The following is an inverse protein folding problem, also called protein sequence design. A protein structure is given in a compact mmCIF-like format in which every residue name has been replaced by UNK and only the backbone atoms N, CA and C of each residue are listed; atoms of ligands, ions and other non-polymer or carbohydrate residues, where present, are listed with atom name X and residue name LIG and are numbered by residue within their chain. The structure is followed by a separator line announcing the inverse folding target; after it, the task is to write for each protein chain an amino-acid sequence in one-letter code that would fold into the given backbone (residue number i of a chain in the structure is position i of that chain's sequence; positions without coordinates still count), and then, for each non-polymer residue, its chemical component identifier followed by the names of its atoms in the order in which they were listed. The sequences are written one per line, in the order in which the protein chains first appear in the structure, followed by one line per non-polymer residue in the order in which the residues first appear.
data_IF_219185361231
#
_entry.id   IF_219185361231
#
_cell.length_a   1.000
_cell.length_b   1.000
_cell.length_c   1.000
_cell.angle_alpha   90.00
_cell.angle_beta   90.00
_cell.angle_gamma   90.00
#
_symmetry.space_group_name_H-M   'P 1'
#
loop_
_entity.id
_entity.type
_entity.pdbx_description
1 polymer ?
#
# COMPACT_ATOMS: atom_id res chain seq x y z
N UNK A 1 -32.10 -23.73 -27.22
CA UNK A 1 -30.80 -24.19 -27.82
C UNK A 1 -29.69 -23.10 -28.00
N UNK A 2 -29.76 -22.44 -26.47
CA UNK A 2 -28.28 -22.65 -25.88
C UNK A 2 -27.04 -22.44 -26.84
N UNK A 3 -26.37 -21.09 -26.50
CA UNK A 3 -25.45 -20.80 -25.11
C UNK A 3 -25.96 -19.89 -24.60
N UNK A 4 -26.16 -19.76 -23.21
CA UNK A 4 -25.84 -18.26 -22.66
C UNK A 4 -24.47 -18.72 -21.83
N UNK A 5 -23.50 -17.76 -22.81
CA UNK A 5 -22.23 -17.35 -22.44
C UNK A 5 -22.97 -16.29 -21.28
N UNK A 6 -22.96 -16.48 -19.93
CA UNK A 6 -23.07 -15.60 -19.03
C UNK A 6 -21.48 -15.39 -19.13
N UNK A 7 -20.34 -14.40 -19.78
CA UNK A 7 -19.72 -13.62 -19.35
C UNK A 7 -19.78 -12.88 -17.77
N UNK A 8 -18.93 -13.36 -16.55
CA UNK A 8 -19.56 -13.01 -15.63
C UNK A 8 -18.32 -12.15 -15.60
N UNK A 9 -18.78 -10.66 -15.68
CA UNK A 9 -18.66 -9.46 -15.73
C UNK A 9 -18.42 -9.42 -14.20
N UNK A 10 -17.15 -8.61 -13.62
CA UNK A 10 -16.82 -8.04 -12.54
C UNK A 10 -17.66 -6.94 -12.23
N UNK A 11 -18.71 -7.27 -11.20
CA UNK A 11 -20.02 -6.15 -10.74
C UNK A 11 -19.29 -5.23 -10.09
N UNK A 12 -18.43 -4.49 -10.80
CA UNK A 12 -18.45 -3.08 -10.28
C UNK A 12 -19.75 -2.02 -10.58
N UNK A 13 -20.58 -1.47 -9.92
CA UNK A 13 -21.62 -0.45 -10.26
C UNK A 13 -20.76 0.72 -11.05
N UNK A 14 -21.85 1.43 -11.89
CA UNK A 14 -21.09 2.49 -12.89
C UNK A 14 -20.73 3.89 -12.80
N UNK A 15 -20.59 3.99 -11.72
CA UNK A 15 -20.04 4.98 -10.62
C UNK A 15 -18.90 5.06 -10.62
N UNK A 16 -18.04 5.76 -10.62
CA UNK A 16 -16.11 5.41 -10.35
C UNK A 16 -16.53 6.84 -9.26
N UNK A 17 -16.44 6.78 -7.86
CA UNK A 17 -15.62 7.50 -7.17
C UNK A 17 -13.99 8.00 -7.13
N UNK A 18 -13.92 9.28 -7.77
CA UNK A 18 -12.03 9.20 -7.88
C UNK A 18 -11.21 10.64 -7.26
N UNK A 19 -10.24 10.25 -6.21
CA UNK A 19 -9.45 11.31 -5.95
C UNK A 19 -8.72 12.09 -6.98
N UNK A 20 -8.97 13.01 -7.46
CA UNK A 20 -8.33 14.07 -8.65
C UNK A 20 -7.05 15.02 -7.82
N UNK A 21 -6.11 14.42 -8.75
CA UNK A 21 -4.47 15.10 -8.16
C UNK A 21 -4.63 16.70 -8.85
N UNK A 22 -5.39 17.35 -7.73
CA UNK A 22 -5.30 18.92 -7.77
C UNK A 22 -4.66 18.93 -6.45
N UNK A 23 -3.50 20.29 -6.56
CA UNK A 23 -3.26 20.86 -5.04
C UNK A 23 -3.99 22.02 -4.80
N UNK A 24 -5.15 21.64 -4.94
CA UNK A 24 -6.11 23.18 -4.40
C UNK A 24 -7.13 22.47 -2.97
N UNK A 25 -6.78 22.74 -2.24
CA UNK A 25 -7.02 22.38 -0.65
C UNK A 25 -8.75 21.97 -0.55
N UNK A 26 -9.32 23.12 -1.27
CA UNK A 26 -10.90 23.01 -1.46
C UNK A 26 -11.23 21.74 -2.21
N UNK A 27 -10.85 21.44 -2.94
CA UNK A 27 -11.17 20.37 -3.91
C UNK A 27 -10.37 19.32 -3.20
N UNK A 28 -10.18 19.06 -2.06
CA UNK A 28 -9.81 18.04 -1.17
C UNK A 28 -10.61 16.66 -1.02
N UNK A 29 -11.74 15.95 -2.03
CA UNK A 29 -12.82 15.31 -2.11
C UNK A 29 -12.61 14.13 -3.21
N UNK A 30 -13.27 13.30 -3.00
CA UNK A 30 -13.97 12.54 -4.09
C UNK A 30 -14.90 13.71 -4.99
N UNK A 31 -14.53 13.11 -6.33
CA UNK A 31 -15.46 13.29 -6.98
C UNK A 31 -15.65 12.38 -7.66
N UNK A 32 -17.35 12.27 -8.29
CA UNK A 32 -18.21 10.72 -9.21
C UNK A 32 -17.91 10.78 -10.78
N UNK A 33 -17.90 9.97 -11.33
CA UNK A 33 -17.57 10.11 -13.08
C UNK A 33 -18.61 8.95 -13.02
N UNK A 34 -18.85 8.78 -14.66
CA UNK A 34 -19.66 7.76 -15.05
C UNK A 34 -18.85 6.62 -15.71
N UNK A 35 -18.60 5.34 -15.85
CA UNK A 35 -17.33 4.79 -16.25
C UNK A 35 -17.98 3.94 -17.44
N UNK A 36 -17.84 4.70 -18.37
CA UNK A 36 -17.72 3.76 -19.87
C UNK A 36 -17.83 2.63 -20.36
N UNK A 37 -18.37 1.72 -21.10
CA UNK A 37 -18.58 0.43 -21.44
C UNK A 37 -17.01 -0.79 -21.64
N UNK A 38 -16.25 0.35 -22.41
CA UNK A 38 -15.40 -0.11 -22.42
C UNK A 38 -14.10 0.42 -21.02
N UNK A 39 -14.20 0.57 -20.67
CA UNK A 39 -13.53 1.08 -18.99
C UNK A 39 -13.86 0.49 -18.15
N UNK A 40 -15.31 -0.47 -18.11
CA UNK A 40 -15.79 -1.01 -16.95
C UNK A 40 -14.77 -1.99 -16.35
N UNK A 41 -14.20 -3.08 -17.24
CA UNK A 41 -13.29 -4.10 -16.34
C UNK A 41 -11.90 -3.50 -15.99
N UNK A 42 -11.27 -2.26 -16.32
CA UNK A 42 -10.25 -1.86 -16.04
C UNK A 42 -10.35 -0.75 -14.61
N UNK A 43 -11.73 0.08 -14.68
CA UNK A 43 -11.93 0.77 -14.09
C UNK A 43 -11.76 0.55 -12.55
N UNK A 44 -10.69 -0.83 -11.31
CA UNK A 44 -10.97 -0.61 -10.62
C UNK A 44 -10.62 0.43 -9.33
N UNK A 45 -11.13 -0.45 -8.38
CA UNK A 45 -10.56 0.49 -6.92
C UNK A 45 -9.05 0.93 -6.65
N UNK A 46 -8.16 1.76 -7.00
CA UNK A 46 -6.58 1.46 -6.47
C UNK A 46 -6.38 2.25 -8.29
N UNK A 47 -6.59 1.86 -9.13
CA UNK A 47 -6.69 2.30 -10.36
C UNK A 47 -6.26 3.63 -10.91
N UNK A 48 -4.94 3.66 -11.42
CA UNK A 48 -4.94 5.13 -12.09
C UNK A 48 -5.57 5.89 -13.42
N UNK A 49 -6.62 6.69 -13.18
CA UNK A 49 -7.57 7.43 -14.16
C UNK A 49 -7.04 8.49 -14.87
N UNK A 50 -7.14 9.16 -16.02
CA UNK A 50 -7.10 10.22 -16.77
C UNK A 50 -8.59 10.65 -16.44
N UNK A 51 -9.22 12.14 -15.83
CA UNK A 51 -10.35 12.53 -15.98
C UNK A 51 -10.21 14.07 -16.85
N UNK A 52 -11.53 14.28 -17.23
CA UNK A 52 -11.95 15.89 -16.91
C UNK A 52 -12.05 16.80 -16.24
N UNK A 53 -11.87 17.94 -15.40
CA UNK A 53 -11.84 18.24 -14.24
C UNK A 53 -11.63 19.61 -14.63
N UNK A 54 -12.51 20.83 -14.82
CA UNK A 54 -12.23 22.22 -14.82
C UNK A 54 -11.91 22.41 -16.47
N UNK A 55 -12.43 21.60 -16.94
CA UNK A 55 -11.94 21.85 -18.67
C UNK A 55 -10.36 21.74 -18.59
N UNK A 56 -9.40 20.82 -17.96
CA UNK A 56 -8.31 20.03 -18.45
C UNK A 56 -8.50 19.12 -18.24
N UNK A 57 -7.41 17.90 -18.50
CA UNK A 57 -7.80 16.54 -18.26
C UNK A 57 -6.41 16.69 -16.63
N UNK A 58 -7.08 15.75 -15.80
CA UNK A 58 -5.71 15.70 -14.40
C UNK A 58 -5.66 13.98 -14.46
N UNK A 59 -4.38 13.44 -13.73
CA UNK A 59 -4.67 12.81 -13.26
C UNK A 59 -5.51 12.48 -11.69
N UNK A 60 -5.49 11.07 -12.01
CA UNK A 60 -6.55 10.87 -10.76
C UNK A 60 -6.61 9.13 -10.04
N UNK A 61 -7.39 8.67 -9.28
CA UNK A 61 -7.42 7.57 -8.72
C UNK A 61 -8.70 7.14 -8.46
N UNK A 62 -9.00 5.53 -8.75
CA UNK A 62 -10.31 5.52 -8.08
C UNK A 62 -10.59 4.76 -7.07
N UNK A 63 -10.99 5.43 -6.38
CA UNK A 63 -10.80 5.08 -4.88
C UNK A 63 -12.07 3.92 -4.23
N UNK A 64 -13.04 3.77 -4.82
CA UNK A 64 -14.31 3.07 -5.10
C UNK A 64 -15.01 2.83 -6.18
N UNK A 65 -16.12 1.71 -6.96
CA UNK A 65 -17.17 2.05 -7.43
C UNK A 65 -18.14 1.55 -7.07
N UNK A 66 -19.20 2.38 -7.32
CA UNK A 66 -20.58 2.64 -6.82
C UNK A 66 -21.63 1.92 -7.83
N UNK A 67 -23.03 1.33 -7.12
CA UNK A 67 -23.64 1.19 -8.10
C UNK A 67 -24.96 2.56 -8.88
N UNK A 68 -24.94 3.74 -8.04
CA UNK A 68 -25.48 4.89 -8.17
C UNK A 68 -25.10 5.82 -7.81
N UNK A 69 -25.16 7.22 -8.52
CA UNK A 69 -24.28 8.08 -8.01
C UNK A 69 -24.86 9.13 -6.31
N UNK A 70 -24.30 9.02 -5.54
CA UNK A 70 -25.14 10.34 -4.47
C UNK A 70 -24.79 11.26 -4.96
N UNK A 71 -24.94 12.29 -5.75
CA UNK A 71 -25.56 13.59 -6.06
C UNK A 71 -26.28 13.67 -7.57
N UNK A 72 -27.14 14.80 -7.35
CA UNK A 72 -28.05 14.75 -8.68
C UNK A 72 -27.77 15.05 -9.80
N UNK A 73 -26.64 15.31 -10.49
CA UNK A 73 -26.07 16.18 -11.00
C UNK A 73 -25.61 15.00 -12.42
N UNK A 74 -25.54 15.32 -13.49
CA UNK A 74 -25.20 14.53 -14.67
C UNK A 74 -23.66 14.26 -14.46
N UNK A 75 -23.32 13.11 -14.42
CA UNK A 75 -21.95 12.73 -14.06
C UNK A 75 -20.87 12.67 -15.84
N UNK A 76 -19.71 12.93 -15.51
CA UNK A 76 -18.84 13.41 -16.48
C UNK A 76 -18.04 12.21 -16.36
N UNK A 77 -18.27 11.55 -18.05
CA UNK A 77 -17.68 10.32 -18.38
C UNK A 77 -15.98 10.41 -17.68
N UNK A 78 -15.50 9.24 -17.01
CA UNK A 78 -13.81 8.62 -17.15
C UNK A 78 -13.26 8.80 -18.62
N UNK A 79 -12.42 9.61 -19.10
CA UNK A 79 -11.74 10.08 -20.15
C UNK A 79 -10.63 8.87 -20.72
N UNK A 80 -10.29 7.83 -19.56
CA UNK A 80 -9.28 6.61 -19.71
C UNK A 80 -8.88 6.00 -18.71
N UNK A 81 -8.17 4.79 -18.52
CA UNK A 81 -7.85 4.18 -17.51
C UNK A 81 -6.36 4.14 -17.75
N UNK A 82 -5.17 4.69 -16.84
CA UNK A 82 -3.60 4.76 -17.26
C UNK A 82 -3.03 3.79 -16.97
N UNK A 83 -3.72 3.21 -15.96
CA UNK A 83 -3.52 1.37 -15.18
C UNK A 83 -4.20 0.73 -15.04
N UNK A 84 -4.56 0.02 -14.88
CA UNK A 84 -5.71 -0.94 -14.10
C UNK A 84 -4.81 -1.51 -13.15
N UNK A 85 -3.69 -1.47 -12.93
CA UNK A 85 -2.81 -1.69 -11.61
C UNK A 85 -4.17 -1.31 -10.41
N UNK A 86 -3.96 -1.94 -9.41
CA UNK A 86 -4.77 -1.40 -8.07
C UNK A 86 -3.38 -0.70 -7.34
N UNK A 87 -2.85 0.48 -7.48
CA UNK A 87 -1.48 0.75 -7.00
C UNK A 87 -1.90 1.91 -5.91
N UNK A 88 -3.14 2.01 -5.51
CA UNK A 88 -3.66 2.81 -4.40
C UNK A 88 -4.35 1.83 -3.64
N UNK A 89 -3.27 1.39 -2.25
CA UNK A 89 -4.51 0.15 -1.37
C UNK A 89 -5.33 1.03 -0.96
N UNK A 90 -6.47 0.40 -0.37
CA UNK A 90 -7.37 1.25 1.06
C UNK A 90 -6.22 1.39 2.05
N UNK A 91 -5.47 0.91 2.46
CA UNK A 91 -3.89 0.87 3.57
C UNK A 91 -3.60 2.25 3.32
N UNK A 92 -3.05 2.55 1.81
CA UNK A 92 -2.23 3.54 1.67
C UNK A 92 -2.92 4.82 1.34
N UNK A 93 -4.35 4.43 0.82
CA UNK A 93 -4.99 5.57 1.35
C UNK A 93 -5.90 6.24 2.20
N UNK A 94 -5.57 5.22 3.33
CA UNK A 94 -5.95 5.67 4.53
C UNK A 94 -4.92 6.37 5.60
N UNK A 95 -3.71 5.53 5.44
CA UNK A 95 -2.87 6.44 5.43
C UNK A 95 -2.47 8.17 5.22
N UNK A 96 -2.32 7.73 3.85
CA UNK A 96 -2.48 9.21 3.41
C UNK A 96 -3.35 10.19 3.22
N UNK A 97 -4.23 9.68 3.58
CA UNK A 97 -5.07 10.49 4.69
C UNK A 97 -5.11 10.85 6.09
N UNK A 98 -4.62 10.10 6.58
CA UNK A 98 -4.26 10.20 8.26
C UNK A 98 -2.84 11.49 8.16
N UNK A 99 -2.33 11.49 7.00
CA UNK A 99 -0.54 12.54 6.83
C UNK A 99 -1.39 13.58 6.93
N UNK A 100 -1.59 13.54 5.92
CA UNK A 100 -2.94 14.98 4.97
C UNK A 100 -3.38 15.84 6.15
N UNK A 101 -4.37 15.18 7.30
CA UNK A 101 -5.09 15.78 8.57
C UNK A 101 -4.37 16.08 8.97
N UNK A 102 -3.04 15.04 9.61
CA UNK A 102 -2.40 15.38 10.65
C UNK A 102 -1.37 16.93 10.58
N UNK A 103 -1.12 16.59 9.36
CA UNK A 103 -0.06 18.01 8.80
C UNK A 103 -0.39 19.27 8.04
N UNK A 104 -1.80 18.91 7.79
CA UNK A 104 -2.81 20.29 6.92
C UNK A 104 -2.62 20.55 5.93
N UNK A 105 -2.04 19.47 5.16
CA UNK A 105 -2.21 18.95 3.93
C UNK A 105 -3.57 18.46 2.75
N UNK A 106 -3.16 18.52 1.50
CA UNK A 106 -4.04 17.75 0.69
C UNK A 106 -4.01 16.07 0.46
N UNK A 107 -4.35 15.39 0.36
CA UNK A 107 -4.25 13.85 -0.14
C UNK A 107 -3.36 14.06 -1.48
N UNK A 108 -4.23 14.71 -2.44
CA UNK A 108 -3.20 15.38 -3.40
C UNK A 108 -1.60 14.96 -3.19
N UNK A 109 -1.64 16.02 -2.33
CA UNK A 109 0.33 16.13 -2.34
C UNK A 109 0.71 14.87 -1.62
N UNK A 110 -0.30 14.23 -0.62
CA UNK A 110 0.43 13.35 0.01
C UNK A 110 0.75 12.05 -1.16
N UNK A 111 -0.24 11.64 -1.58
CA UNK A 111 -0.42 10.51 -2.61
C UNK A 111 0.60 10.67 -3.82
N UNK A 112 0.88 11.63 -4.61
CA UNK A 112 2.34 11.76 -5.52
C UNK A 112 3.64 11.60 -4.62
N UNK A 113 3.63 11.73 -3.66
CA UNK A 113 4.80 11.18 -2.82
C UNK A 113 4.74 9.46 -2.64
N UNK A 114 2.98 8.88 -2.34
CA UNK A 114 3.71 7.92 -1.72
C UNK A 114 3.43 6.77 -2.82
N UNK A 115 2.66 7.07 -4.35
CA UNK A 115 2.59 6.44 -5.41
C UNK A 115 3.50 6.97 -6.08
N UNK A 116 4.51 6.02 -6.80
CA UNK A 116 5.62 6.23 -7.66
C UNK A 116 4.65 6.52 -8.78
N UNK A 117 5.27 7.57 -9.42
CA UNK A 117 4.82 7.82 -11.40
C UNK A 117 4.79 6.53 -12.07
N UNK A 118 3.68 6.29 -13.06
CA UNK A 118 3.50 4.90 -13.59
C UNK A 118 5.16 4.69 -14.31
N UNK A 119 5.55 3.38 -14.61
CA UNK A 119 6.33 2.98 -15.41
C UNK A 119 6.14 1.88 -15.85
N UNK A 120 5.39 2.21 -17.05
CA UNK A 120 5.00 0.96 -17.94
C UNK A 120 5.77 -0.31 -18.66
N UNK A 121 7.42 -0.13 -17.99
CA UNK A 121 7.85 -1.31 -18.66
C UNK A 121 8.12 -2.03 -17.57
N UNK A 122 8.14 -1.47 -16.52
CA UNK A 122 8.20 -2.37 -14.84
C UNK A 122 6.84 -2.84 -14.65
N UNK A 123 5.61 -2.33 -15.17
CA UNK A 123 4.43 -2.61 -14.57
C UNK A 123 4.79 -3.80 -16.11
N UNK A 124 5.11 -4.24 -17.10
CA UNK A 124 4.99 -5.11 -18.06
C UNK A 124 5.61 -6.69 -17.29
N UNK A 125 7.11 -5.80 -16.80
CA UNK A 125 8.10 -6.75 -16.08
C UNK A 125 7.55 -7.59 -14.75
N UNK A 126 6.96 -6.68 -14.14
CA UNK A 126 6.54 -7.85 -12.81
C UNK A 126 5.74 -9.00 -12.79
N UNK A 127 6.41 -9.89 -12.43
CA UNK A 127 5.39 -11.29 -12.06
C UNK A 127 3.93 -10.61 -11.31
N UNK A 128 2.81 -10.97 -11.73
CA UNK A 128 1.60 -10.26 -11.06
C UNK A 128 1.96 -11.85 -9.34
N UNK A 129 2.33 -12.41 -9.54
CA UNK A 129 2.37 -13.74 -8.45
C UNK A 129 3.74 -14.06 -7.99
N UNK A 130 3.63 -13.34 -6.73
CA UNK A 130 4.88 -13.70 -5.73
C UNK A 130 5.26 -15.32 -5.47
N UNK A 131 6.29 -15.62 -5.28
CA UNK A 131 6.48 -16.73 -5.35
C UNK A 131 6.16 -17.13 -3.74
N UNK A 132 6.07 -18.36 -3.64
CA UNK A 132 5.48 -18.91 -2.30
C UNK A 132 7.19 -18.65 -1.46
N UNK A 133 6.98 -18.14 -0.23
CA UNK A 133 8.38 -17.60 0.28
C UNK A 133 9.13 -19.04 0.88
N UNK A 134 10.13 -19.06 0.59
CA UNK A 134 11.01 -20.58 1.21
C UNK A 134 10.65 -20.47 3.23
N UNK A 135 10.70 -21.56 3.25
CA UNK A 135 10.50 -21.94 5.03
C UNK A 135 11.80 -21.00 5.68
N UNK A 136 11.31 -20.19 6.19
CA UNK A 136 12.68 -19.57 7.01
C UNK A 136 12.40 -20.60 8.34
N UNK A 137 13.86 -20.92 8.99
CA UNK A 137 14.05 -21.66 10.22
C UNK A 137 13.91 -20.21 11.37
N UNK A 138 13.22 -20.78 12.13
CA UNK A 138 12.88 -20.17 13.63
C UNK A 138 14.33 -19.92 14.29
N UNK A 139 14.77 -18.79 14.56
CA UNK A 139 16.33 -18.18 15.13
C UNK A 139 16.40 -18.49 16.21
N UNK A 140 17.68 -18.36 16.95
CA UNK A 140 17.78 -18.30 18.73
C UNK A 140 16.96 -16.64 18.70
N UNK A 141 16.37 -16.80 19.99
CA UNK A 141 16.40 -15.04 19.97
C UNK A 141 18.12 -14.20 20.71
N UNK A 142 18.96 -15.05 20.85
CA UNK A 142 20.07 -13.75 20.65
C UNK A 142 20.37 -12.49 21.32
N UNK A 143 20.39 -11.68 20.86
CA UNK A 143 20.29 -10.15 21.52
C UNK A 143 19.08 -9.92 22.46
N UNK A 144 18.03 -10.68 22.27
CA UNK A 144 17.01 -10.43 22.73
C UNK A 144 16.97 -11.05 24.12
N UNK A 145 17.51 -12.43 24.56
CA UNK A 145 18.05 -12.76 25.87
C UNK A 145 17.96 -11.33 26.86
N UNK A 146 18.90 -10.60 26.51
CA UNK A 146 19.35 -9.37 27.37
C UNK A 146 18.15 -8.48 27.65
N UNK A 147 17.03 -8.55 27.55
CA UNK A 147 15.59 -8.16 27.97
C UNK A 147 14.57 -8.91 28.09
N UNK A 148 14.44 -8.18 29.62
CA UNK A 148 13.34 -9.37 30.21
C UNK A 148 12.02 -9.95 29.54
N UNK A 149 11.76 -9.24 28.64
CA UNK A 149 10.36 -9.13 27.64
C UNK A 149 10.34 -9.64 25.74
N UNK A 150 11.99 -9.80 26.15
CA UNK A 150 12.02 -9.71 24.59
C UNK A 150 12.03 -11.41 24.19
N UNK A 151 12.32 -12.54 24.78
CA UNK A 151 11.77 -13.38 24.18
C UNK A 151 10.48 -14.20 23.92
N UNK A 152 9.72 -13.57 25.11
CA UNK A 152 7.90 -13.52 25.24
C UNK A 152 7.44 -12.72 23.91
N UNK A 153 8.22 -11.41 23.19
CA UNK A 153 7.54 -10.82 22.52
C UNK A 153 8.17 -11.17 21.20
N UNK A 154 9.39 -11.68 21.08
CA UNK A 154 9.74 -12.70 19.79
C UNK A 154 8.88 -14.06 19.64
N UNK A 155 8.31 -14.38 20.77
CA UNK A 155 7.81 -15.98 20.53
C UNK A 155 6.15 -15.48 19.93
N UNK A 156 5.71 -14.10 20.38
CA UNK A 156 4.21 -13.35 20.16
C UNK A 156 4.23 -13.04 18.75
N UNK A 157 5.41 -12.65 18.51
CA UNK A 157 5.70 -12.13 17.03
C UNK A 157 5.76 -13.37 16.17
N UNK A 158 6.35 -14.43 16.43
CA UNK A 158 5.95 -15.51 15.62
C UNK A 158 4.63 -16.50 15.53
N UNK A 159 3.83 -16.12 16.54
CA UNK A 159 2.72 -16.54 16.48
C UNK A 159 1.84 -15.49 15.88
N UNK A 160 2.52 -14.75 15.59
CA UNK A 160 1.29 -13.60 14.54
C UNK A 160 0.30 -12.85 15.26
N UNK A 161 0.81 -12.34 16.77
CA UNK A 161 -0.09 -12.02 17.46
C UNK A 161 -0.48 -10.42 17.37
N UNK A 162 0.87 -9.67 16.75
CA UNK A 162 0.82 -8.21 16.34
C UNK A 162 1.72 -7.49 17.59
N UNK A 163 2.37 -7.92 18.50
CA UNK A 163 2.69 -7.25 19.66
C UNK A 163 3.60 -6.18 19.43
N UNK A 164 3.06 -5.13 20.12
CA UNK A 164 3.88 -3.67 20.09
C UNK A 164 5.02 -3.41 20.71
N UNK A 165 5.67 -2.79 20.53
CA UNK A 165 7.15 -2.42 21.96
C UNK A 165 7.40 -1.20 21.55
N UNK A 166 7.93 -0.21 22.40
CA UNK A 166 9.34 -0.01 22.51
C UNK A 166 10.75 -0.17 23.05
N UNK A 167 11.42 0.04 22.05
CA UNK A 167 12.67 -0.53 22.82
C UNK A 167 13.98 0.51 22.81
N UNK A 168 15.09 0.44 23.57
CA UNK A 168 15.67 1.22 23.68
C UNK A 168 16.79 0.20 23.51
N UNK A 169 17.42 0.15 22.32
CA UNK A 169 18.99 -0.29 22.16
C UNK A 169 20.07 -0.20 23.69
N UNK A 170 20.79 -1.69 24.34
CA UNK A 170 21.66 -0.76 25.05
C UNK A 170 22.71 -0.62 24.91
N UNK A 171 23.74 0.53 25.18
CA UNK A 171 24.76 0.89 24.41
C UNK A 171 26.29 0.24 24.73
N UNK A 172 27.11 0.23 23.70
CA UNK A 172 28.45 -0.50 24.11
C UNK A 172 27.98 -2.00 23.82
N UNK A 173 26.96 -2.10 22.84
CA UNK A 173 26.88 -3.63 22.61
C UNK A 173 27.81 -3.67 21.50
N UNK A 174 28.62 -5.12 20.60
CA UNK A 174 29.09 -5.12 19.20
C UNK A 174 28.94 -6.76 18.80
N UNK A 175 29.13 -7.03 17.77
CA UNK A 175 28.30 -8.26 17.11
C UNK A 175 27.37 -8.86 17.18
N UNK A 176 27.09 -9.85 17.31
CA UNK A 176 25.81 -10.56 17.84
C UNK A 176 24.74 -9.84 19.00
N UNK A 177 25.39 -9.25 19.14
CA UNK A 177 24.80 -8.05 20.70
C UNK A 177 24.10 -6.77 20.51
N UNK A 178 24.67 -6.19 19.49
CA UNK A 178 24.05 -4.95 18.65
C UNK A 178 22.70 -4.96 17.88
N UNK A 179 22.37 -3.53 18.03
CA UNK A 179 21.15 -3.61 17.59
C UNK A 179 20.32 -4.17 16.34
N UNK A 180 21.96 -4.09 15.51
CA UNK A 180 21.47 -4.57 13.63
C UNK A 180 21.01 -5.78 13.93
N UNK A 181 21.87 -6.86 14.87
CA UNK A 181 21.95 -8.39 14.61
C UNK A 181 20.10 -8.45 15.65
N UNK A 182 20.17 -7.63 16.91
CA UNK A 182 18.83 -7.80 16.86
C UNK A 182 17.44 -7.90 16.33
N UNK A 183 17.60 -6.38 15.28
CA UNK A 183 16.57 -6.41 14.31
C UNK A 183 16.54 -7.63 13.02
N UNK A 184 17.87 -8.10 12.87
CA UNK A 184 17.76 -9.04 12.11
C UNK A 184 16.62 -10.46 12.80
N UNK A 185 17.27 -10.83 14.04
CA UNK A 185 16.57 -12.00 14.79
C UNK A 185 15.19 -11.85 15.07
N UNK A 186 14.56 -10.35 15.11
CA UNK A 186 12.95 -9.89 15.08
C UNK A 186 12.68 -9.81 13.61
N UNK A 187 13.17 -9.55 12.38
CA UNK A 187 12.92 -10.03 11.10
C UNK A 187 12.64 -11.36 10.64
N UNK A 188 13.97 -12.31 10.69
CA UNK A 188 13.91 -13.71 10.49
C UNK A 188 12.94 -14.63 11.18
N UNK A 189 12.46 -13.91 12.44
CA UNK A 189 11.47 -14.14 13.42
C UNK A 189 10.21 -14.33 13.21
N UNK A 190 9.40 -13.03 12.10
CA UNK A 190 8.33 -12.74 11.44
C UNK A 190 8.34 -13.65 10.07
N UNK A 191 9.86 -13.62 9.24
CA UNK A 191 9.41 -14.57 8.13
C UNK A 191 9.27 -15.83 8.71
N UNK A 192 10.17 -16.60 9.27
CA UNK A 192 9.91 -17.92 10.55
C UNK A 192 8.01 -17.94 10.67
N UNK A 193 7.43 -17.03 11.08
CA UNK A 193 5.90 -16.96 11.25
C UNK A 193 5.23 -16.86 9.94
N UNK A 194 6.12 -16.92 9.24
CA UNK A 194 5.36 -16.60 7.63
C UNK A 194 4.67 -15.51 7.39
N UNK A 195 5.40 -14.27 7.87
CA UNK A 195 4.95 -12.96 7.46
C UNK A 195 6.26 -12.19 7.18
N UNK A 196 5.92 -11.24 6.05
CA UNK A 196 7.09 -10.28 5.68
C UNK A 196 7.70 -9.05 6.99
N UNK A 197 8.60 -8.23 6.61
CA UNK A 197 9.12 -7.48 7.78
C UNK A 197 9.65 -6.21 6.99
N UNK A 198 9.41 -5.29 7.30
CA UNK A 198 9.84 -3.86 6.96
C UNK A 198 10.94 -3.29 8.04
N UNK A 199 11.86 -3.08 7.83
CA UNK A 199 12.76 -2.02 9.20
C UNK A 199 12.87 -0.70 8.06
N UNK A 200 12.97 0.06 8.76
CA UNK A 200 13.36 1.70 8.74
C UNK A 200 14.36 2.28 9.52
N UNK A 201 15.03 2.87 9.08
CA UNK A 201 16.76 3.31 10.04
C UNK A 201 16.91 4.27 9.22
N UNK A 202 17.64 5.80 9.78
CA UNK A 202 17.62 6.79 9.55
C UNK A 202 18.55 7.11 8.09
N UNK A 203 19.51 6.43 8.20
CA UNK A 203 20.35 6.65 7.07
C UNK A 203 21.34 5.67 6.19
N UNK A 204 22.12 5.44 4.92
CA UNK A 204 22.52 4.71 4.39
C UNK A 204 23.00 3.69 5.75
N UNK A 205 24.02 4.36 6.03
CA UNK A 205 25.16 3.58 6.97
C UNK A 205 24.47 2.72 7.82
N UNK A 206 23.20 3.25 8.23
CA UNK A 206 22.41 1.97 9.38
C UNK A 206 22.02 0.79 8.38
N UNK A 207 21.59 1.03 7.10
CA UNK A 207 20.84 -0.10 5.95
C UNK A 207 21.92 -0.94 6.03
N UNK A 208 23.33 -0.49 4.99
CA UNK A 208 24.48 -1.13 5.46
C UNK A 208 24.74 -2.24 6.63
N UNK A 209 24.96 -1.72 7.49
CA UNK A 209 25.09 -2.80 8.98
C UNK A 209 23.96 -3.78 9.24
N UNK A 210 22.53 -3.24 8.87
CA UNK A 210 21.10 -3.93 9.06
C UNK A 210 21.46 -5.35 7.99
N UNK A 211 21.97 -4.85 7.11
CA UNK A 211 22.14 -5.88 5.60
C UNK A 211 23.37 -7.01 5.87
N UNK A 212 24.38 -6.39 6.30
CA UNK A 212 25.50 -7.07 7.10
C UNK A 212 25.26 -7.63 8.11
N UNK A 213 24.09 -7.98 9.04
CA UNK A 213 23.88 -8.14 10.14
C UNK A 213 23.11 -9.45 9.98
#
# INVERSE_FOLDING_TARGET
MGDDETTQRPAFGPVAAVVVETPLAHLDRVFEYSVPADLEVDAVPGARVRVRFSGRELDGFVVERREAPQHDGRLTPLRRVVSPEPVLTPEVLALSRAVADRYAGTLSDVLRLAVPKRHATAEKALALECAPPEPVPMPDPGAWVAYPAGPAWLRRLAGGEGPAAAWGALPGRSGDADWPSALAVAATTALSGGRGALVVVPDHRDVDRLDAA
#
